data_IF_391042828191
#
_entry.id   IF_391042828191
#
_cell.length_a   1.000
_cell.length_b   1.000
_cell.length_c   1.000
_cell.angle_alpha   90.00
_cell.angle_beta   90.00
_cell.angle_gamma   90.00
#
_symmetry.space_group_name_H-M   'P 1'
#
loop_
_entity.id
_entity.type
_entity.pdbx_description
1 polymer ?
#
# COMPACT_ATOMS: atom_id res chain seq x y z
N UNK A 1 21.32 34.77 -7.13
CA UNK A 1 21.17 33.65 -8.03
C UNK A 1 20.47 32.45 -6.91
N UNK A 2 19.75 31.25 -6.76
CA UNK A 2 20.05 30.70 -5.88
C UNK A 2 20.96 29.32 -6.00
N UNK A 3 21.63 29.11 -4.85
CA UNK A 3 22.28 27.93 -4.84
C UNK A 3 22.10 26.80 -5.33
N UNK A 4 22.76 25.46 -5.91
CA UNK A 4 22.41 24.28 -6.14
C UNK A 4 21.32 23.56 -5.42
N UNK A 5 21.20 23.80 -4.14
CA UNK A 5 20.38 23.48 -2.78
C UNK A 5 19.42 23.72 -2.60
N UNK A 6 19.45 25.59 -2.45
CA UNK A 6 17.88 25.92 -2.96
C UNK A 6 17.04 25.91 -3.98
N UNK A 7 17.62 25.80 -5.13
CA UNK A 7 17.14 25.48 -6.25
C UNK A 7 16.39 24.25 -6.45
N UNK A 8 16.93 23.62 -5.79
CA UNK A 8 16.41 21.81 -5.38
C UNK A 8 15.09 21.20 -4.64
N UNK A 9 15.88 22.50 -3.73
CA UNK A 9 14.94 22.68 -2.64
C UNK A 9 13.16 23.29 -2.83
N UNK A 10 13.41 24.40 -3.80
CA UNK A 10 12.18 25.16 -4.53
C UNK A 10 11.84 24.27 -5.62
N UNK A 11 12.35 23.18 -6.32
CA UNK A 11 12.32 22.29 -6.86
C UNK A 11 11.30 21.14 -6.76
N UNK A 12 11.63 20.78 -5.65
CA UNK A 12 11.11 19.52 -4.97
C UNK A 12 9.48 20.30 -4.40
N UNK A 13 9.52 21.20 -4.06
CA UNK A 13 8.43 21.95 -3.30
C UNK A 13 7.40 22.47 -4.65
N UNK A 14 7.83 22.65 -5.48
CA UNK A 14 6.73 23.31 -6.99
C UNK A 14 6.22 21.45 -7.01
N UNK A 15 7.35 20.46 -7.87
CA UNK A 15 6.92 19.30 -8.33
C UNK A 15 5.54 18.93 -7.05
N UNK A 16 5.91 18.83 -5.54
CA UNK A 16 5.23 18.09 -4.48
C UNK A 16 3.60 19.21 -5.16
N UNK A 17 3.63 20.27 -4.77
CA UNK A 17 2.33 21.06 -4.38
C UNK A 17 1.52 20.94 -6.35
N UNK A 18 2.27 20.68 -7.30
CA UNK A 18 2.15 20.52 -8.85
C UNK A 18 1.39 18.75 -8.70
N UNK A 19 1.57 17.69 -8.38
CA UNK A 19 1.26 16.72 -7.92
C UNK A 19 -0.10 16.74 -6.97
N UNK A 20 0.10 17.76 -6.24
CA UNK A 20 -1.12 17.04 -5.35
C UNK A 20 -2.73 18.62 -5.88
N UNK A 21 -2.15 19.23 -6.42
CA UNK A 21 -3.14 20.01 -7.63
C UNK A 21 -3.91 19.46 -8.45
N UNK A 22 -2.83 18.35 -9.27
CA UNK A 22 -3.42 17.18 -10.47
C UNK A 22 -4.76 16.33 -9.61
N UNK A 23 -3.83 15.90 -8.13
CA UNK A 23 -4.66 14.96 -7.56
C UNK A 23 -6.24 15.54 -7.36
N UNK A 24 -6.28 16.59 -6.66
CA UNK A 24 -7.31 17.39 -5.97
C UNK A 24 -8.43 18.17 -7.54
N UNK A 25 -7.81 18.21 -8.24
CA UNK A 25 -7.82 18.33 -9.92
C UNK A 25 -8.75 17.07 -10.65
N UNK A 26 -8.31 16.19 -9.87
CA UNK A 26 -9.27 14.66 -10.39
C UNK A 26 -8.29 14.44 -11.97
N UNK A 27 -6.92 15.05 -12.19
CA UNK A 27 -6.08 14.71 -13.58
C UNK A 27 -5.50 13.44 -12.88
N UNK A 28 -5.13 13.18 -11.45
CA UNK A 28 -4.25 11.98 -11.14
C UNK A 28 -5.10 11.32 -10.22
N UNK A 29 -4.79 10.28 -9.99
CA UNK A 29 -5.32 9.71 -9.29
C UNK A 29 -4.86 8.92 -8.03
N UNK A 30 -5.69 9.12 -6.62
CA UNK A 30 -4.79 8.95 -5.59
C UNK A 30 -3.52 7.78 -5.79
N UNK A 31 -3.68 6.93 -6.19
CA UNK A 31 -2.21 6.01 -6.41
C UNK A 31 -1.26 6.70 -7.17
N UNK A 32 -1.59 7.16 -8.41
CA UNK A 32 -0.31 8.17 -8.97
C UNK A 32 -0.06 8.95 -8.33
N UNK A 33 -0.44 9.61 -7.59
CA UNK A 33 0.15 10.84 -6.63
C UNK A 33 0.88 9.97 -5.46
N UNK A 34 0.54 8.84 -5.20
CA UNK A 34 1.45 8.36 -4.28
C UNK A 34 2.79 8.14 -5.16
N UNK A 35 2.56 7.41 -6.05
CA UNK A 35 4.03 6.79 -7.02
C UNK A 35 4.51 7.88 -7.20
N UNK A 36 4.16 9.14 -7.44
CA UNK A 36 4.94 10.47 -7.99
C UNK A 36 6.09 10.96 -6.84
N UNK A 37 5.02 10.74 -5.49
CA UNK A 37 5.61 11.58 -4.46
C UNK A 37 6.77 10.27 -3.60
N UNK A 38 6.77 9.50 -3.97
CA UNK A 38 7.47 8.65 -3.62
C UNK A 38 8.81 8.33 -4.59
N UNK A 39 8.39 8.45 -6.00
CA UNK A 39 9.80 8.86 -6.89
C UNK A 39 10.53 10.10 -6.24
N UNK A 40 9.49 11.41 -6.06
CA UNK A 40 10.47 12.51 -6.09
C UNK A 40 11.22 12.18 -4.48
N UNK A 41 11.08 11.78 -3.29
CA UNK A 41 11.37 10.84 -2.11
C UNK A 41 12.43 10.24 -2.31
N UNK A 42 12.41 9.34 -2.86
CA UNK A 42 13.77 8.43 -3.63
C UNK A 42 14.73 9.01 -4.26
N UNK A 43 14.49 10.21 -4.88
CA UNK A 43 15.54 10.58 -5.49
C UNK A 43 16.06 11.88 -4.99
N UNK A 44 15.31 12.74 -4.06
CA UNK A 44 16.49 13.87 -3.46
C UNK A 44 16.08 13.88 -1.83
N UNK A 45 15.55 12.52 -1.33
CA UNK A 45 16.31 12.60 0.28
C UNK A 45 17.69 13.05 0.51
N UNK A 46 17.86 13.04 1.36
CA UNK A 46 19.81 13.56 1.91
C UNK A 46 20.09 14.40 1.26
N UNK A 47 19.26 14.88 0.29
CA UNK A 47 20.04 15.97 -0.81
C UNK A 47 19.59 17.41 -0.21
N UNK A 48 18.06 17.71 -0.16
CA UNK A 48 17.79 18.73 0.02
C UNK A 48 17.48 19.34 1.23
N UNK A 49 17.52 20.54 2.21
CA UNK A 49 16.96 20.89 3.56
C UNK A 49 16.21 20.25 4.44
N UNK A 50 16.18 20.03 5.14
CA UNK A 50 15.82 19.98 6.32
C UNK A 50 14.04 20.10 6.16
N UNK A 51 14.04 21.13 6.53
CA UNK A 51 12.44 21.81 5.94
C UNK A 51 11.42 20.99 4.85
N UNK A 52 12.57 20.75 3.73
CA UNK A 52 11.83 20.23 2.76
C UNK A 52 11.79 18.60 2.50
N UNK A 53 12.73 18.20 3.40
CA UNK A 53 12.93 16.48 3.87
C UNK A 53 11.51 16.22 5.14
N UNK A 54 11.14 17.52 5.71
CA UNK A 54 10.05 16.82 6.68
C UNK A 54 8.92 17.26 5.93
N UNK A 55 8.58 18.43 5.52
CA UNK A 55 7.44 18.39 3.95
C UNK A 55 7.26 16.82 3.06
N UNK A 56 8.53 15.96 2.40
CA UNK A 56 8.26 15.23 1.97
C UNK A 56 7.80 13.70 2.84
N UNK A 57 8.09 13.95 4.05
CA UNK A 57 7.79 12.67 4.96
C UNK A 57 6.75 13.14 5.16
N UNK A 58 6.01 13.94 5.52
CA UNK A 58 4.56 14.14 5.68
C UNK A 58 3.32 13.67 4.82
N UNK A 59 3.89 14.09 3.56
CA UNK A 59 3.69 14.01 2.27
C UNK A 59 3.08 12.43 1.80
N UNK A 60 4.17 11.56 1.91
CA UNK A 60 4.71 10.20 2.12
C UNK A 60 3.52 9.62 2.90
N UNK A 61 3.64 10.11 4.79
CA UNK A 61 2.53 9.77 5.47
C UNK A 61 1.48 9.92 5.52
N UNK A 62 1.14 11.01 5.42
CA UNK A 62 -0.20 10.95 4.83
C UNK A 62 -0.80 10.25 3.92
N UNK A 63 0.06 10.01 2.68
CA UNK A 63 -0.41 9.12 1.42
C UNK A 63 -0.43 7.83 1.84
N UNK A 64 0.72 7.09 2.72
CA UNK A 64 0.46 5.64 3.10
C UNK A 64 -0.84 5.19 3.92
N UNK A 65 -1.36 5.96 4.61
CA UNK A 65 -2.56 5.97 5.10
C UNK A 65 -3.66 5.50 4.79
N UNK A 66 -3.42 5.67 3.13
CA UNK A 66 -4.00 5.23 2.22
C UNK A 66 -4.31 3.81 1.40
N UNK A 67 -2.94 2.96 1.53
CA UNK A 67 -3.25 2.32 0.96
C UNK A 67 -4.20 1.05 0.33
N UNK A 68 -5.03 0.79 -0.66
CA UNK A 68 -5.59 0.19 -0.48
C UNK A 68 -5.17 -1.04 -0.16
N UNK A 69 -6.49 -1.75 0.61
CA UNK A 69 -5.93 -2.93 1.44
C UNK A 69 -5.72 -4.25 0.10
N UNK A 70 -4.43 -5.00 0.28
CA UNK A 70 -4.43 -5.91 -0.65
C UNK A 70 -5.76 -6.92 -0.91
N UNK A 71 -6.59 -6.63 -0.03
CA UNK A 71 -7.22 -8.09 0.11
C UNK A 71 -8.98 -6.89 -0.45
N UNK A 72 -9.49 -8.05 -0.96
CA UNK A 72 -10.03 -9.50 -0.63
C UNK A 72 -8.44 -9.95 -1.47
N UNK A 73 -7.69 -10.77 -0.91
CA UNK A 73 -6.33 -11.40 -1.81
C UNK A 73 -6.69 -12.85 -2.46
N UNK A 74 -6.66 -13.07 -4.17
CA UNK A 74 -7.07 -13.74 -5.17
C UNK A 74 -5.73 -14.47 -5.57
N UNK A 75 -5.67 -15.92 -5.07
CA UNK A 75 -4.19 -16.62 -5.22
C UNK A 75 -4.66 -18.33 -5.58
N UNK A 76 -3.67 -18.78 -6.68
CA UNK A 76 -3.41 -19.95 -7.11
C UNK A 76 -2.75 -20.90 -6.31
N UNK A 77 -2.86 -22.15 -6.08
CA UNK A 77 -1.95 -23.00 -5.69
C UNK A 77 -1.59 -24.39 -6.89
N UNK A 78 -0.48 -24.62 -6.55
CA UNK A 78 0.44 -25.42 -7.22
C UNK A 78 -0.75 -26.27 -8.06
N UNK A 79 -1.55 -26.80 -7.33
CA UNK A 79 -2.69 -27.95 -7.50
C UNK A 79 -3.88 -27.52 -8.22
N UNK A 80 -3.86 -26.40 -8.65
CA UNK A 80 -4.89 -25.49 -9.10
C UNK A 80 -6.35 -24.84 -8.82
N UNK A 81 -5.83 -25.25 -7.22
CA UNK A 81 -7.13 -24.48 -6.67
C UNK A 81 -7.38 -23.32 -6.30
N UNK A 82 -8.17 -22.44 -6.39
CA UNK A 82 -8.06 -20.79 -5.77
C UNK A 82 -9.04 -20.74 -4.57
N UNK A 83 -7.68 -19.69 -4.46
CA UNK A 83 -8.00 -19.31 -2.58
C UNK A 83 -8.14 -17.87 -2.39
N UNK A 84 -9.13 -17.38 -1.70
CA UNK A 84 -9.47 -15.76 -1.58
C UNK A 84 -8.98 -16.03 -0.05
N UNK A 85 -8.86 -15.01 0.12
CA UNK A 85 -8.15 -13.92 1.67
C UNK A 85 -8.72 -12.88 1.99
N UNK A 86 -9.95 -12.75 2.67
CA UNK A 86 -10.72 -11.46 2.73
C UNK A 86 -10.66 -11.18 4.53
N UNK A 87 -9.73 -10.47 5.27
CA UNK A 87 -9.78 -9.69 6.62
C UNK A 87 -11.57 -8.72 6.49
N UNK A 88 -12.29 -8.84 7.64
CA UNK A 88 -13.09 -7.75 7.68
C UNK A 88 -12.92 -7.50 9.18
N UNK A 89 -12.09 -6.40 9.15
CA UNK A 89 -11.58 -5.45 10.30
C UNK A 89 -12.80 -4.80 11.72
N UNK A 90 -14.26 -4.98 10.59
CA UNK A 90 -15.53 -4.29 11.35
C UNK A 90 -15.50 -5.83 12.56
N UNK A 91 -15.98 -6.85 11.48
CA UNK A 91 -15.98 -7.85 12.67
C UNK A 91 -14.90 -8.98 12.96
N UNK A 92 -13.79 -8.21 13.06
CA UNK A 92 -12.65 -9.09 13.60
C UNK A 92 -12.32 -10.15 13.01
N UNK A 93 -12.25 -10.15 11.51
CA UNK A 93 -12.64 -11.82 10.95
C UNK A 93 -11.72 -11.58 9.76
N UNK A 94 -11.01 -13.13 9.45
CA UNK A 94 -10.69 -13.12 8.03
C UNK A 94 -10.91 -14.83 7.73
N UNK A 95 -11.60 -14.63 6.69
CA UNK A 95 -12.34 -15.51 5.82
C UNK A 95 -11.42 -15.47 4.60
N UNK A 96 -11.23 -16.80 4.77
CA UNK A 96 -10.09 -17.82 4.04
C UNK A 96 -11.17 -18.67 2.77
N UNK A 97 -11.51 -18.78 1.36
CA UNK A 97 -12.33 -19.80 0.87
C UNK A 97 -11.17 -20.41 -0.11
N UNK A 98 -11.50 -21.65 -0.02
CA UNK A 98 -11.23 -22.51 -0.75
C UNK A 98 -11.72 -23.03 -2.13
N UNK A 99 -11.76 -22.61 -3.35
CA UNK A 99 -12.23 -23.80 -4.42
C UNK A 99 -11.77 -24.72 -4.94
N UNK A 100 -11.89 -25.94 -4.36
CA UNK A 100 -11.21 -26.90 -5.38
C UNK A 100 -11.87 -28.00 -5.80
N UNK A 101 -12.31 -29.28 -5.92
CA UNK A 101 -12.83 -30.21 -6.41
C UNK A 101 -14.47 -29.65 -5.06
N UNK A 102 -14.35 -29.28 -3.93
CA UNK A 102 -15.01 -28.85 -2.99
C UNK A 102 -14.78 -27.23 -2.42
N UNK A 103 -15.99 -26.93 -2.10
CA UNK A 103 -16.12 -25.75 -1.36
C UNK A 103 -16.15 -25.40 -0.05
N UNK A 104 -15.12 -25.17 0.65
CA UNK A 104 -14.43 -24.77 1.91
C UNK A 104 -14.17 -23.62 2.29
N UNK A 105 -14.98 -22.74 3.50
CA UNK A 105 -14.56 -21.69 4.24
C UNK A 105 -13.62 -22.18 5.18
N UNK A 106 -12.93 -21.30 5.53
CA UNK A 106 -12.21 -21.21 7.03
C UNK A 106 -11.94 -20.18 7.66
N UNK A 107 -12.46 -19.54 8.75
CA UNK A 107 -12.93 -18.44 9.32
C UNK A 107 -11.86 -18.32 11.01
N UNK A 108 -11.21 -17.55 10.80
CA UNK A 108 -10.84 -17.00 11.84
C UNK A 108 -10.68 -15.90 12.43
N UNK A 109 -10.98 -15.64 13.84
CA UNK A 109 -11.72 -14.48 15.05
C UNK A 109 -10.01 -14.01 15.52
N UNK A 110 -10.49 -12.71 15.39
CA UNK A 110 -9.19 -11.46 15.68
C UNK A 110 -9.09 -10.92 17.38
N UNK A 111 -8.81 -10.20 17.65
CA UNK A 111 -9.24 -9.58 19.03
C UNK A 111 -9.22 -7.83 18.61
N UNK A 112 -8.75 -7.73 17.20
CA UNK A 112 -8.53 -6.36 17.43
C UNK A 112 -8.84 -5.93 15.33
N UNK A 113 -8.54 -4.72 14.90
CA UNK A 113 -8.51 -4.96 13.62
C UNK A 113 -7.70 -4.79 13.04
N UNK A 114 -6.02 -3.87 14.16
CA UNK A 114 -4.67 -4.50 13.74
C UNK A 114 -4.60 -6.10 13.10
N UNK A 115 -4.82 -6.81 14.46
CA UNK A 115 -4.39 -8.22 14.83
C UNK A 115 -5.20 -8.77 13.57
N UNK A 116 -6.21 -8.37 12.63
CA UNK A 116 -6.95 -9.14 11.93
C UNK A 116 -6.08 -9.09 10.50
N UNK A 117 -6.13 -7.46 10.52
CA UNK A 117 -4.61 -7.68 9.44
C UNK A 117 -3.30 -7.75 9.26
N UNK A 118 -2.75 -8.23 10.35
CA UNK A 118 -1.62 -9.13 10.50
C UNK A 118 -2.27 -10.89 10.35
N UNK A 119 -2.89 -11.00 10.90
CA UNK A 119 -3.40 -12.69 10.59
C UNK A 119 -3.53 -13.34 9.01
N UNK A 120 -4.54 -11.76 8.06
CA UNK A 120 -4.80 -12.50 6.87
C UNK A 120 -3.12 -12.20 6.18
N UNK A 121 -1.96 -11.40 6.60
CA UNK A 121 -1.12 -11.64 6.38
C UNK A 121 -0.05 -12.76 6.69
N UNK A 122 -0.23 -13.15 7.68
CA UNK A 122 0.50 -14.52 8.29
C UNK A 122 -0.51 -15.84 7.28
N UNK A 123 -1.52 -15.78 6.88
CA UNK A 123 -1.92 -16.65 6.48
C UNK A 123 -1.61 -16.49 4.87
N UNK A 124 -1.78 -15.33 4.38
CA UNK A 124 -1.16 -15.12 2.67
C UNK A 124 0.44 -15.43 2.75
N UNK A 125 1.41 -15.48 3.79
CA UNK A 125 2.48 -15.67 3.73
C UNK A 125 2.70 -17.17 3.30
N UNK A 126 1.84 -18.09 4.36
CA UNK A 126 2.04 -19.61 4.67
C UNK A 126 1.41 -19.64 3.10
N UNK A 127 0.44 -19.28 2.45
CA UNK A 127 0.35 -19.81 1.05
C UNK A 127 1.42 -19.71 0.00
N UNK A 128 1.97 -18.51 0.10
CA UNK A 128 3.16 -18.40 -0.23
C UNK A 128 4.13 -19.32 -0.07
N UNK A 129 4.27 -20.11 0.97
CA UNK A 129 5.42 -20.70 1.12
C UNK A 129 4.80 -22.32 1.14
N UNK A 130 3.39 -22.21 0.59
CA UNK A 130 2.83 -23.80 0.49
C UNK A 130 2.91 -23.51 -1.22
N UNK A 131 3.81 -22.80 -1.81
CA UNK A 131 3.61 -22.68 -3.22
C UNK A 131 2.65 -21.60 -4.14
N UNK A 132 1.64 -21.74 -3.56
CA UNK A 132 0.39 -20.43 -4.24
C UNK A 132 0.81 -19.56 -4.49
N UNK A 133 0.34 -18.79 -5.78
CA UNK A 133 0.71 -17.59 -6.57
C UNK A 133 -0.55 -16.52 -6.51
N UNK A 134 -0.14 -15.31 -5.91
CA UNK A 134 -1.12 -14.33 -6.40
C UNK A 134 -1.34 -14.31 -7.87
N UNK A 135 -3.03 -13.99 -7.96
CA UNK A 135 -3.76 -14.00 -9.22
C UNK A 135 -3.83 -12.93 -10.36
#
# INVERSE_FOLDING_TARGET
MYSAAEELDRKVSETLVDIIKKQTGGLMTTNEAKAAIHSVFCSVMGLVGVDVAELLEEAMNTIEKERPSPFPLYMKTANGAYITVSPDTSARKVSVKIMASEYRTMDYECDSASSTIKKALEVVQLLIKQGAKRL
#
